data_IF_080930154724
#
_entry.id   IF_080930154724
#
_cell.length_a   1.000
_cell.length_b   1.000
_cell.length_c   1.000
_cell.angle_alpha   90.00
_cell.angle_beta   90.00
_cell.angle_gamma   90.00
#
_symmetry.space_group_name_H-M   'P 1'
#
loop_
_entity.id
_entity.type
_entity.pdbx_description
1 polymer ?
#
# COMPACT_ATOMS: atom_id res chain seq x y z
N UNK A 1 -41.71 4.32 42.36
CA UNK A 1 -41.01 4.46 41.21
C UNK A 1 -40.95 2.83 40.87
N UNK A 2 -41.85 2.11 39.36
CA UNK A 2 -41.97 1.23 39.13
C UNK A 2 -40.52 0.13 38.98
N UNK A 3 -40.03 -1.29 39.62
CA UNK A 3 -38.93 -1.57 39.28
C UNK A 3 -38.76 -1.89 37.79
N UNK A 4 -39.85 -2.53 37.32
CA UNK A 4 -39.78 -2.77 35.54
C UNK A 4 -39.21 -1.41 34.41
N UNK A 5 -39.05 -0.44 34.92
CA UNK A 5 -38.65 0.70 34.51
C UNK A 5 -37.42 1.06 34.45
N UNK A 6 -37.02 0.59 35.30
CA UNK A 6 -35.54 1.03 36.12
C UNK A 6 -34.18 -0.13 35.14
N UNK A 7 -35.40 -1.54 34.82
CA UNK A 7 -34.73 -2.99 34.58
C UNK A 7 -34.49 -2.20 32.77
N UNK A 8 -35.49 -1.72 32.51
CA UNK A 8 -36.04 -1.16 30.78
C UNK A 8 -34.65 -0.54 30.72
N UNK A 9 -34.44 0.49 31.26
CA UNK A 9 -33.59 1.89 32.02
C UNK A 9 -31.77 1.12 31.37
N UNK A 10 -31.91 0.36 32.24
CA UNK A 10 -30.62 -0.61 32.82
C UNK A 10 -30.08 -1.59 30.99
N UNK A 11 -31.03 -2.02 31.06
CA UNK A 11 -31.17 -2.63 29.58
C UNK A 11 -30.60 -1.68 28.19
N UNK A 12 -31.25 -0.28 28.05
CA UNK A 12 -31.56 0.83 27.05
C UNK A 12 -29.49 1.14 27.24
N UNK A 13 -29.59 1.37 28.16
CA UNK A 13 -27.98 1.77 28.59
C UNK A 13 -26.88 0.78 28.07
N UNK A 14 -27.51 -0.90 28.61
CA UNK A 14 -26.29 -1.80 28.21
C UNK A 14 -26.07 -1.72 26.35
N UNK A 15 -27.36 -1.84 25.95
CA UNK A 15 -27.23 -1.66 24.31
C UNK A 15 -26.99 -0.46 23.32
N UNK A 16 -27.19 0.25 24.52
CA UNK A 16 -26.11 1.54 24.06
C UNK A 16 -24.69 1.80 23.91
N UNK A 17 -24.02 1.74 25.12
CA UNK A 17 -23.20 1.07 24.94
C UNK A 17 -22.16 -0.05 24.28
N UNK A 18 -22.63 -0.84 24.14
CA UNK A 18 -22.38 -2.17 23.25
C UNK A 18 -22.48 -1.52 21.39
N UNK A 19 -23.63 -0.31 21.40
CA UNK A 19 -23.05 -0.21 19.69
C UNK A 19 -22.15 0.67 19.51
N UNK A 20 -21.96 1.91 20.87
CA UNK A 20 -20.99 2.73 20.62
C UNK A 20 -19.50 1.73 20.34
N UNK A 21 -19.22 0.36 21.50
CA UNK A 21 -18.51 -0.36 21.88
C UNK A 21 -18.20 -0.61 19.89
N UNK A 22 -19.30 -1.76 19.33
CA UNK A 22 -18.76 -2.13 18.24
C UNK A 22 -18.43 -0.95 16.50
N UNK A 23 -18.79 0.07 17.07
CA UNK A 23 -19.00 1.15 16.02
C UNK A 23 -17.50 1.38 16.34
N UNK A 24 -16.62 1.96 17.27
CA UNK A 24 -14.93 2.32 17.56
C UNK A 24 -14.70 1.30 17.17
N UNK A 25 -14.50 -0.04 17.66
CA UNK A 25 -14.00 -1.12 17.26
C UNK A 25 -13.89 -1.35 15.40
N UNK A 26 -15.06 -0.96 14.67
CA UNK A 26 -14.98 -1.23 13.25
C UNK A 26 -13.75 0.35 12.62
N UNK A 27 -14.25 0.81 13.62
CA UNK A 27 -12.86 2.01 13.24
C UNK A 27 -11.83 1.95 13.61
N UNK A 28 -11.70 1.18 14.62
CA UNK A 28 -9.99 1.23 14.96
C UNK A 28 -10.09 -0.29 13.32
N UNK A 29 -10.41 -0.98 13.30
CA UNK A 29 -10.15 -2.36 12.76
C UNK A 29 -9.88 -1.38 10.91
N UNK A 30 -10.28 -0.84 10.90
CA UNK A 30 -10.52 0.35 9.12
C UNK A 30 -9.30 0.76 9.41
N UNK A 31 -8.48 1.35 10.36
CA UNK A 31 -7.54 2.21 9.96
C UNK A 31 -6.71 1.64 9.98
N UNK A 32 -6.59 0.11 11.28
CA UNK A 32 -5.05 -0.82 11.26
C UNK A 32 -5.42 -1.39 9.48
N UNK A 33 -6.31 -1.53 8.91
CA UNK A 33 -6.24 -2.16 7.36
C UNK A 33 -5.85 -1.33 6.24
N UNK A 34 -6.20 -0.13 6.57
CA UNK A 34 -5.74 0.67 5.44
C UNK A 34 -4.20 0.69 5.57
N UNK A 35 -3.67 0.92 6.92
CA UNK A 35 -2.13 1.26 7.04
C UNK A 35 -1.44 0.29 6.16
N UNK A 36 -1.86 -1.30 6.12
CA UNK A 36 -1.57 -2.47 5.77
C UNK A 36 -1.15 -2.21 4.06
N UNK A 37 -2.27 -1.33 3.17
CA UNK A 37 -2.13 -1.20 1.76
C UNK A 37 -1.20 -0.25 1.43
N UNK A 38 -0.62 0.55 2.32
CA UNK A 38 0.59 1.58 2.15
C UNK A 38 1.75 1.11 1.86
N UNK A 39 1.81 -0.45 1.36
CA UNK A 39 3.29 -0.57 0.74
C UNK A 39 3.23 0.13 -0.48
N UNK A 40 4.16 1.42 -0.24
CA UNK A 40 4.32 1.91 -1.55
C UNK A 40 5.11 1.03 -2.43
N UNK A 41 4.18 0.05 -3.29
CA UNK A 41 4.67 -0.12 -4.11
C UNK A 41 5.18 0.14 -5.75
N UNK A 42 6.75 0.03 -5.70
CA UNK A 42 7.60 0.87 -6.91
C UNK A 42 7.65 0.18 -7.77
N UNK A 43 6.86 0.33 -8.64
CA UNK A 43 7.13 -0.75 -10.02
C UNK A 43 8.17 0.04 -10.83
N UNK A 44 9.49 -1.26 -11.00
CA UNK A 44 11.03 -0.78 -11.97
C UNK A 44 11.02 -1.24 -12.66
N UNK A 45 11.10 -0.93 -14.16
CA UNK A 45 11.73 -1.48 -15.22
C UNK A 45 13.88 -1.63 -15.53
N UNK A 46 13.99 -2.89 -15.88
CA UNK A 46 14.93 -3.34 -15.92
C UNK A 46 15.60 -3.09 -17.24
N UNK A 47 16.33 -2.45 -17.73
CA UNK A 47 17.23 -1.99 -18.94
C UNK A 47 18.74 -2.81 -18.98
N UNK A 48 18.57 -3.66 -20.54
CA UNK A 48 19.89 -4.23 -20.90
C UNK A 48 20.17 -3.39 -21.43
N UNK A 49 21.60 -2.76 -21.41
CA UNK A 49 22.34 -1.95 -22.01
C UNK A 49 23.69 -1.48 -22.19
N UNK A 50 24.76 -2.05 -23.42
CA UNK A 50 25.94 -1.64 -22.91
C UNK A 50 27.19 -2.49 -22.01
N UNK A 51 26.44 -3.72 -22.00
CA UNK A 51 26.79 -4.82 -21.41
C UNK A 51 26.23 -5.21 -20.15
N UNK A 52 25.66 -3.82 -19.55
CA UNK A 52 25.33 -3.66 -18.20
C UNK A 52 23.60 -3.78 -17.75
N UNK A 53 22.70 -4.05 -16.49
CA UNK A 53 21.42 -4.13 -16.84
C UNK A 53 21.33 -2.70 -15.71
N UNK A 54 20.28 -1.90 -16.20
CA UNK A 54 20.17 -0.60 -15.65
C UNK A 54 18.71 -0.73 -14.83
N UNK A 55 18.25 -0.26 -13.45
CA UNK A 55 17.39 -0.31 -13.18
C UNK A 55 16.88 1.06 -13.27
N UNK A 56 15.31 1.30 -13.76
CA UNK A 56 14.93 2.63 -13.39
C UNK A 56 13.32 2.75 -12.99
N UNK A 57 12.96 3.61 -12.57
CA UNK A 57 11.20 3.68 -12.03
C UNK A 57 10.44 3.69 -14.00
N UNK A 58 9.55 2.84 -13.54
CA UNK A 58 8.90 2.15 -14.75
C UNK A 58 8.22 3.94 -15.27
N UNK A 59 7.91 3.80 -16.00
CA UNK A 59 7.10 4.75 -16.78
C UNK A 59 6.34 4.03 -17.95
N UNK A 60 5.01 4.89 -18.12
CA UNK A 60 3.73 4.21 -18.58
C UNK A 60 4.41 4.19 -20.26
N UNK A 61 3.82 2.64 -20.79
CA UNK A 61 4.16 2.62 -22.00
C UNK A 61 5.29 1.49 -22.17
N UNK A 62 6.14 1.14 -21.18
CA UNK A 62 7.11 0.20 -20.70
C UNK A 62 6.67 -0.72 -20.89
N UNK A 63 7.36 -1.79 -21.55
CA UNK A 63 6.74 -3.37 -21.87
C UNK A 63 7.98 -4.27 -22.26
N UNK A 64 8.09 -5.31 -21.65
CA UNK A 64 8.94 -6.53 -22.30
C UNK A 64 9.46 -6.65 -23.82
N UNK A 65 11.00 -6.63 -23.65
CA UNK A 65 11.26 -6.33 -25.27
C UNK A 65 11.57 -4.31 -25.75
N UNK A 66 10.64 -3.52 -25.33
CA UNK A 66 11.11 -2.41 -25.92
C UNK A 66 12.29 -2.18 -25.60
N UNK A 67 12.42 -1.56 -26.87
CA UNK A 67 13.77 -0.45 -27.41
C UNK A 67 13.49 0.58 -26.62
N UNK A 68 14.81 1.52 -25.89
CA UNK A 68 14.49 2.37 -25.09
C UNK A 68 15.79 3.02 -25.03
N UNK A 69 16.11 4.57 -25.11
CA UNK A 69 17.32 5.01 -25.33
C UNK A 69 18.21 4.73 -23.73
N UNK A 70 19.47 4.20 -23.64
CA UNK A 70 19.95 4.33 -22.92
C UNK A 70 21.13 5.48 -21.86
N UNK A 71 20.69 5.65 -20.96
CA UNK A 71 20.70 7.04 -19.85
C UNK A 71 22.55 7.38 -20.04
N UNK A 72 23.27 6.08 -19.84
CA UNK A 72 24.90 5.99 -19.58
C UNK A 72 25.48 6.50 -20.76
N UNK A 73 24.99 5.29 -21.93
CA UNK A 73 25.96 5.53 -23.61
C UNK A 73 25.18 6.16 -24.61
N UNK A 74 23.92 6.51 -24.13
CA UNK A 74 22.80 7.03 -25.33
C UNK A 74 22.33 6.09 -26.55
N UNK A 75 23.47 4.90 -26.49
CA UNK A 75 22.58 3.39 -27.45
C UNK A 75 21.07 3.21 -27.05
N UNK A 76 20.65 2.05 -27.86
CA UNK A 76 19.21 1.78 -28.09
C UNK A 76 19.74 0.33 -26.87
N UNK A 77 19.22 0.35 -25.72
CA UNK A 77 18.68 -0.46 -24.80
C UNK A 77 17.41 -1.52 -24.81
N UNK A 78 17.21 -2.49 -24.36
CA UNK A 78 15.67 -3.18 -24.52
C UNK A 78 15.43 -3.62 -23.11
N UNK A 79 14.49 -3.46 -22.80
CA UNK A 79 13.81 -3.41 -21.58
C UNK A 79 13.54 -5.24 -21.34
N UNK A 80 14.08 -5.61 -20.35
CA UNK A 80 14.35 -7.39 -20.15
C UNK A 80 13.64 -7.76 -18.49
N UNK A 81 12.95 -7.13 -17.95
CA UNK A 81 11.93 -7.02 -17.18
C UNK A 81 11.37 -6.33 -16.08
N UNK A 82 10.11 -6.01 -15.91
CA UNK A 82 9.46 -5.21 -15.11
C UNK A 82 8.38 -5.86 -13.96
N UNK A 83 9.07 -5.42 -12.62
CA UNK A 83 8.48 -5.55 -11.52
C UNK A 83 8.26 -5.40 -10.33
N UNK A 84 7.55 -5.65 -9.15
CA UNK A 84 7.09 -4.49 -8.22
C UNK A 84 8.35 -4.55 -7.14
N UNK A 85 8.83 -3.40 -6.97
CA UNK A 85 10.10 -3.78 -5.75
C UNK A 85 8.56 -3.65 -4.84
N UNK A 86 8.65 -4.75 -3.43
CA UNK A 86 8.08 -4.10 -2.00
C UNK A 86 9.64 -3.25 -1.21
N UNK A 87 9.18 -2.18 -1.16
CA UNK A 87 9.79 -1.35 -0.40
C UNK A 87 9.10 -1.07 1.19
N UNK A 88 9.84 -1.69 1.86
CA UNK A 88 9.34 -2.34 3.85
C UNK A 88 9.28 -0.45 4.49
N UNK A 89 8.70 0.06 4.61
CA UNK A 89 7.95 1.33 5.49
C UNK A 89 9.25 1.36 6.75
N UNK A 90 10.40 1.74 6.33
CA UNK A 90 10.96 2.00 7.57
C UNK A 90 12.31 1.75 7.21
N UNK A 91 12.88 1.28 6.06
CA UNK A 91 14.11 1.94 5.44
C UNK A 91 14.39 3.56 4.87
N UNK A 92 14.18 4.16 5.91
CA UNK A 92 15.05 5.31 5.32
C UNK A 92 16.51 4.83 4.64
N UNK A 93 16.80 5.14 3.16
CA UNK A 93 17.85 5.59 3.12
C UNK A 93 18.57 6.59 2.88
N UNK A 94 18.99 6.91 3.65
CA UNK A 94 19.81 8.24 3.95
C UNK A 94 20.74 8.10 2.29
N UNK A 95 20.34 9.29 1.66
CA UNK A 95 21.40 9.52 0.57
C UNK A 95 22.20 10.43 0.90
#
# INVERSE_FOLDING_TARGET
>A
MNLDNQMIDLYAVIVFLSLIASLAYMIVQAHIRRSKRVEVQRVVSVIECCGKRITRQFSKGDYVGKEVECSECKEKGRIIAIFVERIEAGKKKNL
#
